data_IF_877924645038
#
_entry.id   IF_877924645038
#
_cell.length_a   1.000
_cell.length_b   1.000
_cell.length_c   1.000
_cell.angle_alpha   90.00
_cell.angle_beta   90.00
_cell.angle_gamma   90.00
#
_symmetry.space_group_name_H-M   'P 1'
#
loop_
_entity.id
_entity.type
_entity.pdbx_description
1 polymer ?
#
# COMPACT_ATOMS: atom_id res chain seq x y z
N UNK A 1 29.33 -30.13 34.34
CA UNK A 1 29.31 -29.64 33.47
C UNK A 1 27.73 -29.69 32.92
N UNK A 2 27.31 -29.09 32.83
CA UNK A 2 25.79 -28.16 32.33
C UNK A 2 25.50 -28.71 30.74
N UNK A 3 25.01 -29.59 30.31
CA UNK A 3 24.75 -30.12 29.01
C UNK A 3 23.84 -28.67 28.69
N UNK A 4 24.26 -27.85 27.88
CA UNK A 4 23.41 -26.72 27.26
C UNK A 4 23.42 -27.33 25.85
N UNK A 5 22.22 -27.83 25.81
CA UNK A 5 21.80 -27.88 24.53
C UNK A 5 21.28 -26.78 24.07
N UNK A 6 21.49 -26.30 22.78
CA UNK A 6 20.66 -25.65 22.24
C UNK A 6 19.35 -25.46 22.42
N UNK A 7 18.61 -24.30 22.88
CA UNK A 7 16.83 -24.42 22.24
C UNK A 7 17.02 -24.28 21.35
N UNK A 8 16.11 -25.21 20.16
CA UNK A 8 16.00 -25.29 19.58
C UNK A 8 14.64 -23.96 19.53
N UNK A 9 14.63 -22.73 18.67
CA UNK A 9 14.13 -21.66 18.61
C UNK A 9 13.32 -22.22 17.61
N UNK A 10 11.69 -22.17 17.79
CA UNK A 10 10.62 -22.74 17.37
C UNK A 10 10.59 -21.42 16.24
N UNK A 11 11.43 -21.38 15.10
CA UNK A 11 11.33 -20.53 13.25
C UNK A 11 9.95 -20.74 12.61
N UNK A 12 8.84 -21.59 13.28
CA UNK A 12 7.97 -21.68 12.17
C UNK A 12 6.96 -20.77 12.45
N UNK A 13 6.86 -19.62 11.41
CA UNK A 13 5.54 -18.89 11.45
C UNK A 13 4.55 -19.35 12.02
N UNK A 14 4.22 -18.27 13.06
CA UNK A 14 2.65 -18.51 13.68
C UNK A 14 1.68 -17.62 12.68
N UNK A 15 0.91 -18.14 11.73
CA UNK A 15 -0.26 -17.05 11.59
C UNK A 15 -1.54 -17.47 11.60
N UNK A 16 -2.57 -16.21 11.31
CA UNK A 16 -3.99 -16.67 10.95
C UNK A 16 -4.11 -15.88 9.69
N UNK A 17 -4.81 -17.29 8.57
CA UNK A 17 -5.86 -16.98 7.44
C UNK A 17 -7.12 -16.14 7.66
N UNK A 18 -7.54 -15.10 7.65
CA UNK A 18 -9.14 -15.22 7.58
C UNK A 18 -9.67 -14.43 6.28
N UNK A 19 -10.77 -15.96 5.87
CA UNK A 19 -11.13 -15.29 4.09
C UNK A 19 -12.53 -15.81 4.45
N UNK A 20 -13.67 -15.16 3.43
CA UNK A 20 -15.00 -15.53 3.37
C UNK A 20 -15.38 -17.30 3.01
N UNK A 21 -16.44 -17.70 3.75
CA UNK A 21 -16.85 -19.08 3.56
C UNK A 21 -16.31 -19.60 1.90
N UNK A 22 -16.69 -18.81 0.92
CA UNK A 22 -16.83 -18.96 -0.19
C UNK A 22 -15.31 -19.40 -1.11
N UNK A 23 -14.72 -19.47 0.27
CA UNK A 23 -13.27 -19.82 -0.35
C UNK A 23 -12.75 -21.29 0.28
N UNK A 24 -13.47 -22.09 1.13
CA UNK A 24 -13.47 -22.90 1.69
C UNK A 24 -12.71 -24.35 0.86
N UNK A 25 -13.37 -24.17 -0.28
CA UNK A 25 -12.35 -24.99 -1.32
C UNK A 25 -11.59 -24.88 -2.35
N UNK A 26 -10.70 -23.86 -1.83
CA UNK A 26 -9.56 -23.48 -2.36
C UNK A 26 -8.60 -24.54 -2.10
N UNK A 27 -8.06 -24.70 -2.91
CA UNK A 27 -6.91 -25.99 -2.33
C UNK A 27 -5.42 -25.27 -1.52
N UNK A 28 -5.15 -24.30 -1.77
CA UNK A 28 -4.28 -23.71 -0.95
C UNK A 28 -4.44 -23.30 -0.07
N UNK A 29 -5.65 -23.27 0.46
CA UNK A 29 -6.54 -23.42 1.96
C UNK A 29 -6.83 -24.60 2.84
N UNK A 30 -6.75 -25.68 2.05
CA UNK A 30 -7.00 -27.08 2.41
C UNK A 30 -5.47 -27.70 2.53
N UNK A 31 -4.84 -27.02 1.59
CA UNK A 31 -2.99 -27.81 2.09
C UNK A 31 -2.41 -26.70 2.99
N UNK A 32 -3.03 -25.76 3.22
CA UNK A 32 -2.06 -24.53 4.05
C UNK A 32 -2.03 -25.84 5.44
N UNK A 33 -0.90 -25.01 6.20
CA UNK A 33 -0.47 -25.74 7.58
C UNK A 33 -1.00 -24.18 8.48
N UNK A 34 -1.41 -23.16 8.21
CA UNK A 34 -1.46 -21.84 8.72
C UNK A 34 -3.17 -22.00 9.34
N UNK A 35 -3.39 -21.57 10.48
CA UNK A 35 -4.63 -21.71 11.07
C UNK A 35 -5.97 -21.02 10.01
N UNK A 36 -6.98 -21.41 9.95
CA UNK A 36 -7.47 -20.54 9.02
C UNK A 36 -9.13 -20.58 9.51
N UNK A 37 -9.29 -19.12 9.30
CA UNK A 37 -10.70 -18.63 10.06
C UNK A 37 -11.75 -18.27 9.07
N UNK A 38 -12.69 -18.72 9.08
CA UNK A 38 -13.90 -18.13 7.95
C UNK A 38 -14.89 -17.60 8.52
N UNK A 39 -15.34 -15.85 7.49
CA UNK A 39 -15.91 -14.99 7.72
C UNK A 39 -17.46 -15.08 6.97
N UNK A 40 -18.61 -15.42 7.44
CA UNK A 40 -19.69 -15.39 6.26
C UNK A 40 -19.76 -13.56 5.70
N UNK A 41 -20.05 -14.01 3.97
CA UNK A 41 -19.99 -12.09 3.51
C UNK A 41 -21.43 -11.99 3.83
N UNK A 42 -20.99 -10.88 3.91
CA UNK A 42 -22.53 -10.04 4.07
C UNK A 42 -22.85 -9.67 5.64
N UNK A 43 -22.39 -10.46 6.34
CA UNK A 43 -22.29 -10.39 8.21
C UNK A 43 -21.14 -9.48 8.33
N UNK A 44 -19.58 -9.29 8.06
CA UNK A 44 -19.54 -8.27 8.66
C UNK A 44 -19.64 -7.05 7.80
N UNK A 45 -20.10 -6.20 8.98
CA UNK A 45 -20.27 -4.84 8.09
C UNK A 45 -19.39 -3.78 7.73
N UNK A 46 -18.28 -4.22 7.58
CA UNK A 46 -16.98 -3.33 7.44
C UNK A 46 -16.55 -3.90 5.61
N UNK A 47 -17.07 -2.90 5.14
CA UNK A 47 -16.90 -3.06 3.24
C UNK A 47 -15.21 -2.26 3.09
N UNK A 48 -14.46 -1.73 4.05
CA UNK A 48 -13.02 -1.23 3.63
C UNK A 48 -12.29 -2.19 4.39
N UNK A 49 -10.93 -3.02 3.85
CA UNK A 49 -10.21 -3.25 4.51
C UNK A 49 -9.57 -2.30 5.50
N UNK A 50 -10.03 -2.67 7.00
CA UNK A 50 -9.06 -2.08 7.64
C UNK A 50 -8.88 -2.41 9.24
N UNK A 51 -8.75 -1.97 10.53
CA UNK A 51 -8.73 -3.02 11.82
C UNK A 51 -9.83 -3.59 12.39
N UNK A 52 -10.82 -2.99 11.69
CA UNK A 52 -12.63 -2.86 12.28
C UNK A 52 -12.80 -4.58 11.13
N UNK A 53 -12.57 -4.86 10.35
CA UNK A 53 -12.09 -5.83 9.24
C UNK A 53 -11.90 -6.79 10.24
N UNK A 54 -10.76 -6.75 10.33
CA UNK A 54 -9.77 -8.04 11.06
C UNK A 54 -10.42 -8.03 12.12
N UNK A 55 -10.86 -7.23 13.41
CA UNK A 55 -11.27 -7.51 14.44
C UNK A 55 -12.14 -9.26 14.87
N UNK A 56 -12.83 -9.81 14.64
CA UNK A 56 -13.30 -11.31 14.80
C UNK A 56 -12.11 -12.11 14.36
N UNK A 57 -11.23 -11.76 13.70
CA UNK A 57 -9.89 -13.07 13.25
C UNK A 57 -8.75 -12.03 15.03
N UNK A 58 -8.67 -11.29 15.05
CA UNK A 58 -7.43 -10.85 16.31
C UNK A 58 -8.61 -10.92 17.65
N UNK A 59 -9.66 -10.92 17.80
CA UNK A 59 -9.88 -11.61 19.35
C UNK A 59 -10.48 -12.98 19.16
N UNK A 60 -10.16 -13.79 18.10
CA UNK A 60 -9.82 -15.05 18.34
C UNK A 60 -8.66 -15.45 18.86
N UNK A 61 -7.62 -14.62 18.66
CA UNK A 61 -5.99 -14.96 18.67
C UNK A 61 -5.74 -14.28 19.62
N UNK A 62 -6.83 -13.59 20.53
CA UNK A 62 -6.23 -12.44 21.67
C UNK A 62 -5.21 -13.31 22.77
N UNK A 63 -4.49 -12.64 23.13
CA UNK A 63 -3.89 -13.37 24.36
C UNK A 63 -2.95 -14.66 23.84
N UNK A 64 -2.51 -14.78 22.56
CA UNK A 64 -1.87 -16.01 21.56
C UNK A 64 -0.68 -15.66 20.74
N UNK A 65 0.24 -16.14 20.91
CA UNK A 65 1.73 -15.36 20.22
C UNK A 65 1.71 -15.54 18.89
N UNK A 66 0.77 -14.46 18.12
CA UNK A 66 0.59 -15.00 16.22
C UNK A 66 1.74 -13.73 15.80
N UNK A 67 2.16 -14.41 15.10
CA UNK A 67 3.06 -13.26 14.37
C UNK A 67 2.50 -12.37 13.49
N UNK A 68 1.28 -12.88 13.05
CA UNK A 68 0.72 -11.83 11.38
C UNK A 68 -0.48 -12.61 11.30
N UNK A 69 -1.54 -11.67 11.12
CA UNK A 69 -2.52 -12.14 10.15
C UNK A 69 -3.39 -11.87 9.02
N UNK A 70 -3.39 -12.93 8.01
CA UNK A 70 -3.75 -12.09 6.22
C UNK A 70 -5.59 -12.09 6.88
N UNK A 71 -5.86 -11.11 6.06
CA UNK A 71 -7.46 -11.11 5.76
C UNK A 71 -7.65 -10.56 4.14
N UNK A 72 -8.77 -11.47 3.85
CA UNK A 72 -9.25 -11.38 2.19
C UNK A 72 -10.44 -11.23 2.35
N UNK A 73 -10.78 -10.31 1.14
CA UNK A 73 -11.98 -9.48 0.88
C UNK A 73 -13.02 -10.80 0.11
N UNK A 74 -14.16 -10.49 0.20
CA UNK A 74 -15.54 -11.73 0.07
C UNK A 74 -15.37 -12.24 -1.99
N UNK A 75 -14.43 -10.98 -2.54
CA UNK A 75 -14.24 -11.86 -3.71
C UNK A 75 -12.53 -12.01 -3.84
N UNK A 76 -11.79 -12.16 -2.87
CA UNK A 76 -10.39 -12.10 -3.00
C UNK A 76 -9.80 -11.40 -3.41
N UNK A 77 -10.47 -9.91 -4.12
CA UNK A 77 -9.60 -9.40 -4.92
C UNK A 77 -8.09 -8.60 -4.09
N UNK A 78 -8.76 -7.97 -2.78
CA UNK A 78 -8.28 -7.28 -1.70
C UNK A 78 -7.30 -8.15 -0.35
N UNK A 79 -6.41 -7.34 -0.10
CA UNK A 79 -5.87 -8.29 0.90
C UNK A 79 -5.48 -7.44 2.41
N UNK A 80 -5.53 -7.26 3.10
CA UNK A 80 -5.24 -6.81 4.90
C UNK A 80 -3.92 -7.62 5.48
N UNK A 81 -2.94 -7.06 5.68
CA UNK A 81 -2.41 -7.79 6.77
C UNK A 81 -1.98 -7.15 8.31
N UNK A 82 -2.57 -7.88 9.47
CA UNK A 82 -2.41 -7.72 10.28
C UNK A 82 -1.00 -8.02 11.20
N UNK A 83 -0.45 -7.37 12.38
CA UNK A 83 1.09 -8.03 12.41
C UNK A 83 1.13 -7.15 14.22
N UNK A 84 1.66 -7.72 15.30
CA UNK A 84 1.59 -7.13 16.86
C UNK A 84 2.92 -5.88 16.79
N UNK A 85 2.48 -5.40 17.38
CA UNK A 85 3.68 -4.34 17.48
C UNK A 85 4.98 -4.51 18.88
N UNK A 86 5.86 -3.74 19.47
CA UNK A 86 6.74 -3.96 20.41
C UNK A 86 5.58 -5.26 21.46
N UNK A 87 4.73 -4.11 21.50
CA UNK A 87 4.06 -4.11 23.27
C UNK A 87 3.07 -5.79 22.61
N UNK A 88 3.10 -6.63 21.95
CA UNK A 88 2.40 -7.33 21.22
C UNK A 88 1.12 -7.34 21.02
N UNK A 89 0.64 -5.76 21.28
CA UNK A 89 -0.81 -5.23 20.03
C UNK A 89 -0.86 -5.75 19.25
N UNK A 90 -1.88 -6.30 18.24
CA UNK A 90 -1.93 -6.34 16.81
C UNK A 90 -2.39 -4.54 15.82
N UNK A 91 -1.60 -4.34 15.07
CA UNK A 91 -1.46 -3.18 14.19
C UNK A 91 -1.95 -3.60 13.05
N UNK A 92 -2.37 -3.03 12.43
CA UNK A 92 -2.72 -3.48 10.86
C UNK A 92 -1.70 -2.29 10.00
N UNK A 93 -1.26 -2.82 8.64
CA UNK A 93 -0.43 -2.12 7.50
C UNK A 93 -1.63 -1.57 6.36
N UNK A 94 -1.61 -0.18 6.27
CA UNK A 94 -2.58 0.68 5.60
C UNK A 94 -2.15 -0.17 3.98
N UNK A 95 -2.55 0.25 3.05
CA UNK A 95 -2.41 -0.29 1.34
C UNK A 95 -0.68 0.08 1.44
N UNK A 96 -0.26 1.61 1.46
CA UNK A 96 0.88 2.35 0.91
C UNK A 96 2.02 0.90 1.84
N UNK A 97 1.85 0.77 2.89
CA UNK A 97 2.72 0.05 3.94
C UNK A 97 3.11 -1.50 3.25
N UNK A 98 1.52 -2.31 3.51
CA UNK A 98 1.78 -3.56 2.74
C UNK A 98 2.35 -3.18 1.41
N UNK A 99 2.26 -2.80 0.44
CA UNK A 99 2.69 -2.21 -0.83
C UNK A 99 4.23 -2.23 -0.75
N UNK A 100 4.01 -1.57 -0.29
CA UNK A 100 6.37 -0.84 0.22
C UNK A 100 6.94 -2.70 0.95
N UNK A 101 6.15 -3.33 1.91
CA UNK A 101 6.29 -4.53 2.55
C UNK A 101 6.65 -5.32 0.96
N UNK A 102 5.72 -5.84 0.55
CA UNK A 102 5.57 -6.90 -0.87
C UNK A 102 6.41 -6.38 -2.11
N UNK A 103 6.59 -5.32 -1.82
CA UNK A 103 7.69 -5.34 -3.04
C UNK A 103 8.92 -5.25 -2.65
N UNK A 104 9.60 -5.14 -1.79
CA UNK A 104 10.95 -4.70 -0.69
C UNK A 104 11.18 -6.21 -0.93
N UNK A 105 10.38 -7.64 0.03
CA UNK A 105 10.45 -8.70 -0.30
C UNK A 105 10.12 -9.68 -1.46
N UNK A 106 9.43 -8.93 -2.72
CA UNK A 106 9.09 -9.46 -4.42
C UNK A 106 10.25 -9.63 -4.54
N UNK A 107 11.26 -7.89 -4.84
CA UNK A 107 12.45 -7.83 -5.41
C UNK A 107 13.75 -8.48 -4.78
N UNK A 108 13.33 -7.80 -3.35
CA UNK A 108 15.12 -8.57 -2.68
C UNK A 108 14.48 -10.31 -2.22
N UNK A 109 13.55 -11.24 -1.98
CA UNK A 109 13.46 -12.28 -2.04
C UNK A 109 14.15 -13.85 -3.63
N UNK A 110 15.07 -14.08 -2.87
CA UNK A 110 15.33 -15.36 -3.91
C UNK A 110 14.55 -16.56 -3.87
N UNK A 111 13.49 -15.95 -3.29
CA UNK A 111 12.44 -17.48 -2.24
C UNK A 111 11.14 -17.67 -2.68
N UNK A 112 10.87 -16.94 -4.70
CA UNK A 112 9.81 -17.54 -4.78
C UNK A 112 10.04 -18.86 -5.60
N UNK A 113 9.65 -19.60 -5.36
CA UNK A 113 10.15 -21.32 -6.20
C UNK A 113 9.86 -21.27 -7.41
N UNK A 114 9.27 -20.68 -8.48
CA UNK A 114 8.90 -20.57 -9.28
C UNK A 114 9.77 -19.10 -10.51
N UNK A 115 10.07 -19.03 -9.60
CA UNK A 115 11.16 -17.39 -10.51
C UNK A 115 12.31 -18.12 -10.25
N UNK A 116 13.03 -18.17 -11.76
CA UNK A 116 14.39 -18.67 -12.25
C UNK A 116 15.04 -16.93 -11.86
N UNK A 117 16.44 -17.09 -11.58
CA UNK A 117 16.82 -15.96 -11.19
C UNK A 117 17.28 -14.72 -12.27
N UNK A 118 17.08 -15.29 -13.60
CA UNK A 118 17.45 -14.22 -14.55
C UNK A 118 16.52 -13.65 -15.41
N UNK A 119 14.67 -13.77 -14.45
CA UNK A 119 13.89 -12.82 -15.12
C UNK A 119 13.52 -11.31 -14.73
N UNK A 120 13.26 -10.41 -14.89
CA UNK A 120 13.05 -9.22 -15.03
C UNK A 120 11.57 -9.04 -14.32
N UNK A 121 11.84 -8.78 -12.95
CA UNK A 121 10.68 -8.20 -11.69
C UNK A 121 10.34 -6.82 -11.97
N UNK A 122 8.91 -7.10 -12.37
CA UNK A 122 8.11 -5.70 -12.76
C UNK A 122 7.06 -5.62 -11.48
N UNK A 123 7.24 -4.25 -11.33
CA UNK A 123 6.13 -3.67 -10.28
C UNK A 123 5.03 -3.14 -10.67
N UNK A 124 4.01 -3.22 -10.93
CA UNK A 124 2.44 -2.43 -11.11
C UNK A 124 1.87 -1.01 -9.70
N UNK A 125 1.87 -0.24 -9.86
CA UNK A 125 1.26 0.23 -8.38
C UNK A 125 0.41 1.24 -9.56
N UNK A 126 -0.47 1.43 -8.19
CA UNK A 126 -1.57 2.64 -8.40
C UNK A 126 -0.67 3.84 -7.96
N UNK A 127 -1.28 4.76 -9.12
CA UNK A 127 -0.61 6.44 -9.36
C UNK A 127 -0.97 6.76 -7.93
N UNK A 128 -1.48 6.97 -7.09
CA UNK A 128 -1.81 7.48 -5.55
C UNK A 128 -0.80 6.82 -4.15
N UNK A 129 -0.28 5.62 -4.58
CA UNK A 129 0.11 4.99 -3.47
C UNK A 129 1.43 5.62 -3.45
N UNK A 130 2.45 5.46 -1.95
CA UNK A 130 3.32 6.07 -1.61
C UNK A 130 4.75 6.02 -2.81
N UNK A 131 5.23 7.07 -3.08
CA UNK A 131 7.05 7.36 -3.74
C UNK A 131 7.36 6.26 -3.02
N UNK A 132 7.64 6.24 -1.59
CA UNK A 132 8.25 4.67 -0.87
C UNK A 132 8.51 4.00 -2.15
N UNK A 133 7.55 3.21 -2.75
CA UNK A 133 7.43 2.09 -3.52
C UNK A 133 9.04 2.25 -4.84
N UNK A 134 8.79 3.56 -5.19
CA UNK A 134 9.47 3.64 -5.89
C UNK A 134 11.13 3.88 -5.80
N UNK A 135 11.02 4.13 -4.37
CA UNK A 135 12.84 4.39 -4.19
C UNK A 135 12.99 2.72 -3.92
N UNK A 136 12.42 1.61 -3.49
CA UNK A 136 12.08 0.16 -3.13
C UNK A 136 12.79 -0.33 -4.26
N UNK A 137 11.93 0.21 -5.53
CA UNK A 137 12.06 -0.41 -6.61
C UNK A 137 13.77 -0.04 -7.82
N UNK A 138 13.37 1.56 -7.19
CA UNK A 138 14.88 1.70 -7.60
C UNK A 138 16.32 1.28 -7.14
N UNK A 139 16.05 1.02 -6.10
CA UNK A 139 17.57 0.83 -5.15
C UNK A 139 17.27 -0.69 -5.16
N UNK A 140 16.60 -1.66 -5.59
CA UNK A 140 16.56 -2.99 -5.81
C UNK A 140 16.80 -3.57 -7.58
N UNK A 141 17.01 -2.52 -8.44
CA UNK A 141 16.63 -2.43 -9.52
C UNK A 141 15.48 -3.13 -10.79
N UNK A 142 14.68 -3.09 -9.91
CA UNK A 142 13.61 -3.29 -10.51
C UNK A 142 12.93 -2.06 -11.21
N UNK A 143 12.02 -3.01 -12.16
CA UNK A 143 11.53 -1.81 -13.48
C UNK A 143 10.15 -1.86 -12.24
N UNK A 144 9.26 -0.51 -12.63
CA UNK A 144 8.00 -0.11 -12.54
C UNK A 144 7.16 0.51 -13.70
N UNK A 145 5.69 0.38 -13.37
CA UNK A 145 4.81 0.55 -14.20
C UNK A 145 3.70 1.61 -13.47
N UNK A 146 3.17 2.19 -13.66
CA UNK A 146 2.15 3.07 -12.84
C UNK A 146 0.62 2.46 -13.39
N UNK A 147 -0.36 2.58 -12.79
CA UNK A 147 -1.51 1.67 -12.93
C UNK A 147 -2.89 3.11 -12.51
N UNK A 148 -3.84 3.41 -12.92
CA UNK A 148 -5.01 3.60 -12.30
C UNK A 148 -5.44 2.98 -11.14
N UNK A 149 -6.17 3.13 -10.16
CA UNK A 149 -6.63 2.43 -9.01
C UNK A 149 -7.54 1.37 -9.64
N UNK A 150 -8.36 0.23 -8.68
CA UNK A 150 -9.08 -0.63 -9.34
C UNK A 150 -8.51 -2.07 -10.33
N UNK A 151 -9.44 -2.92 -9.66
CA UNK A 151 -8.69 -4.79 -9.90
C UNK A 151 -8.51 -4.69 -11.44
N UNK A 152 -9.14 -3.76 -12.47
CA UNK A 152 -9.78 -4.22 -13.81
C UNK A 152 -8.33 -3.24 -14.19
N UNK A 153 -8.21 -2.16 -13.87
CA UNK A 153 -7.06 -1.56 -14.04
C UNK A 153 -5.59 -1.94 -14.00
N UNK A 154 -5.65 -2.04 -13.01
CA UNK A 154 -3.93 -3.31 -12.61
C UNK A 154 -4.36 -4.42 -13.56
N UNK A 155 -4.84 -5.29 -13.59
CA UNK A 155 -5.16 -6.32 -14.68
C UNK A 155 -4.52 -5.84 -16.16
N UNK A 156 -5.59 -5.09 -16.68
CA UNK A 156 -4.82 -4.50 -18.24
C UNK A 156 -3.53 -4.04 -17.70
N UNK A 157 -2.90 -3.38 -17.31
CA UNK A 157 -1.55 -3.18 -17.09
C UNK A 157 -0.61 -4.55 -17.31
N UNK A 158 -1.42 -5.33 -16.52
CA UNK A 158 -0.81 -7.23 -16.33
C UNK A 158 -1.08 -7.41 -17.75
N UNK A 159 -2.17 -7.90 -18.22
CA UNK A 159 -1.66 -8.43 -19.47
C UNK A 159 -1.20 -7.49 -20.89
N UNK A 160 -0.99 -6.10 -20.56
CA UNK A 160 -0.02 -4.79 -21.34
C UNK A 160 1.42 -5.40 -21.00
N UNK A 161 1.63 -6.31 -20.52
CA UNK A 161 2.86 -7.07 -20.14
C UNK A 161 4.00 -7.83 -21.53
N UNK A 162 4.36 -7.21 -22.24
CA UNK A 162 5.33 -7.85 -23.35
C UNK A 162 6.67 -8.79 -22.88
N UNK A 163 6.98 -9.98 -23.45
CA UNK A 163 8.02 -10.84 -23.14
C UNK A 163 9.13 -9.76 -23.62
N UNK A 164 10.39 -10.36 -22.09
CA UNK A 164 10.71 -11.55 -21.31
C UNK A 164 10.45 -11.40 -20.12
N UNK A 165 9.32 -10.48 -19.14
CA UNK A 165 8.54 -10.08 -17.97
C UNK A 165 8.01 -11.37 -17.33
N UNK A 166 8.18 -12.35 -16.33
CA UNK A 166 7.25 -13.55 -16.30
C UNK A 166 6.84 -13.43 -14.77
N UNK A 167 7.53 -12.15 -14.24
CA UNK A 167 6.96 -11.90 -12.77
C UNK A 167 6.86 -10.92 -12.35
N UNK A 168 5.80 -10.48 -11.86
CA UNK A 168 5.07 -8.95 -11.18
C UNK A 168 4.39 -9.18 -10.16
N UNK A 169 3.85 -7.79 -9.38
CA UNK A 169 3.82 -7.54 -8.87
C UNK A 169 2.42 -6.20 -8.69
N UNK A 170 1.44 -6.32 -8.94
CA UNK A 170 0.70 -5.19 -8.47
C UNK A 170 -0.36 -4.44 -7.51
N UNK A 171 -0.65 -3.63 -6.95
CA UNK A 171 -1.46 -3.08 -5.96
C UNK A 171 -1.21 -2.00 -6.56
N UNK A 172 -2.85 -1.30 -5.71
CA UNK A 172 -3.47 -0.16 -5.07
C UNK A 172 -3.11 0.29 -3.72
N UNK A 173 -4.07 1.43 -3.87
CA UNK A 173 -4.64 2.19 -2.61
C UNK A 173 -5.34 1.82 -2.23
N UNK A 174 -6.38 0.77 -2.65
CA UNK A 174 -7.52 -0.27 -2.00
C UNK A 174 -7.00 -1.49 -1.85
N UNK A 175 -5.98 -1.64 -1.43
CA UNK A 175 -5.65 -2.91 -0.67
C UNK A 175 -5.80 -4.01 -2.19
N UNK A 176 -5.82 -4.24 -3.28
CA UNK A 176 -5.87 -4.70 -4.25
C UNK A 176 -4.38 -5.26 -4.58
N UNK A 177 -3.99 -6.41 -4.69
CA UNK A 177 -2.68 -7.41 -4.44
C UNK A 177 -2.73 -8.14 -5.39
N UNK A 178 -2.02 -8.56 -6.71
CA UNK A 178 -1.92 -9.13 -7.59
C UNK A 178 -0.55 -9.60 -7.95
N UNK A 179 -0.50 -10.85 -7.80
CA UNK A 179 0.76 -12.19 -7.85
C UNK A 179 0.63 -12.90 -9.23
N UNK A 180 -0.86 -13.25 -9.35
CA UNK A 180 -0.99 -14.00 -10.37
C UNK A 180 -2.68 -13.63 -10.65
N UNK A 181 -3.20 -13.70 -11.76
CA UNK A 181 -3.82 -13.57 -12.59
C UNK A 181 -5.41 -14.49 -11.92
N UNK A 182 -4.63 -16.02 -12.06
CA UNK A 182 -5.91 -16.72 -10.87
C UNK A 182 -6.00 -16.85 -9.80
N UNK A 183 -6.97 -16.36 -9.35
CA UNK A 183 -7.57 -15.73 -8.06
C UNK A 183 -6.87 -17.06 -6.98
N UNK A 184 -7.23 -18.32 -7.05
CA UNK A 184 -6.32 -19.48 -6.20
C UNK A 184 -4.99 -19.13 -5.81
N UNK A 185 -4.23 -19.34 -7.08
CA UNK A 185 -2.48 -18.93 -7.32
C UNK A 185 -2.31 -17.60 -6.15
N UNK A 186 -3.21 -16.45 -6.65
CA UNK A 186 -2.75 -15.23 -6.76
C UNK A 186 -2.94 -15.46 -4.64
N UNK A 187 -3.95 -15.97 -4.23
CA UNK A 187 -3.63 -15.81 -2.60
C UNK A 187 -3.09 -17.15 -1.83
N UNK A 188 -2.38 -17.97 -2.58
CA UNK A 188 -1.47 -18.73 -2.52
C UNK A 188 0.33 -18.04 -2.54
N UNK A 189 -0.08 -17.48 -3.35
CA UNK A 189 1.36 -16.89 -3.51
C UNK A 189 1.61 -15.52 -2.47
N UNK A 190 0.40 -14.61 -2.11
CA UNK A 190 0.67 -13.99 -0.99
C UNK A 190 0.76 -14.15 0.41
N UNK A 191 0.13 -15.77 0.46
CA UNK A 191 0.36 -16.46 1.75
C UNK A 191 2.01 -16.74 1.95
N UNK A 192 2.38 -17.39 0.89
CA UNK A 192 3.83 -17.85 0.97
C UNK A 192 4.79 -16.83 1.11
N UNK A 193 4.55 -15.70 0.09
CA UNK A 193 5.32 -14.49 0.44
C UNK A 193 5.44 -14.16 1.64
N UNK A 194 4.28 -13.85 2.68
CA UNK A 194 4.12 -13.61 3.93
C UNK A 194 4.77 -14.34 4.96
N UNK A 195 4.37 -15.54 4.66
CA UNK A 195 5.30 -16.82 5.73
C UNK A 195 6.54 -17.21 5.16
N UNK A 196 7.33 -16.85 4.16
CA UNK A 196 8.61 -16.69 3.95
C UNK A 196 9.51 -15.43 4.79
N UNK A 197 8.58 -14.48 4.25
CA UNK A 197 9.24 -13.06 5.00
C UNK A 197 8.93 -13.04 6.56
N UNK A 198 8.38 -13.95 7.32
CA UNK A 198 8.06 -13.76 8.58
C UNK A 198 9.20 -14.80 9.34
N UNK A 199 9.31 -15.89 8.87
CA UNK A 199 9.89 -17.16 8.40
C UNK A 199 11.85 -16.92 8.87
N UNK A 200 12.27 -16.12 7.42
CA UNK A 200 13.26 -15.43 7.35
C UNK A 200 13.58 -13.85 8.75
N UNK A 201 12.45 -13.33 8.95
CA UNK A 201 12.48 -12.68 10.26
C UNK A 201 12.95 -13.03 11.16
N UNK A 202 12.23 -14.36 11.63
CA UNK A 202 12.21 -15.00 13.05
C UNK A 202 13.49 -15.92 12.90
N UNK A 203 14.10 -15.79 12.10
CA UNK A 203 15.72 -16.45 12.05
C UNK A 203 16.52 -15.64 12.62
N UNK A 204 16.21 -14.27 12.32
CA UNK A 204 17.12 -13.26 12.95
C UNK A 204 16.30 -12.24 14.28
N UNK A 205 15.82 -12.56 14.76
CA UNK A 205 15.28 -12.42 16.13
C UNK A 205 14.33 -11.06 15.62
N UNK A 206 13.77 -10.94 14.83
CA UNK A 206 12.83 -9.67 14.24
C UNK A 206 11.74 -9.84 13.71
N UNK A 207 10.89 -9.24 14.30
CA UNK A 207 9.22 -9.08 13.87
C UNK A 207 9.13 -8.73 12.34
N UNK A 208 7.56 -8.31 12.06
CA UNK A 208 6.96 -7.67 10.59
C UNK A 208 7.35 -6.24 11.34
N UNK A 209 6.97 -5.56 12.45
CA UNK A 209 7.02 -4.42 13.27
C UNK A 209 9.22 -3.91 13.13
N UNK A 210 9.36 -4.49 13.38
CA UNK A 210 11.21 -4.24 13.34
C UNK A 210 11.22 -4.27 11.61
N UNK A 211 10.31 -4.92 10.63
CA UNK A 211 10.77 -4.91 9.34
C UNK A 211 10.24 -3.92 8.97
N UNK A 212 9.12 -3.61 9.10
CA UNK A 212 8.74 -1.73 8.53
C UNK A 212 9.26 -0.64 8.94
N UNK A 213 9.80 -1.07 10.81
CA UNK A 213 10.45 0.31 10.80
C UNK A 213 11.90 0.00 9.79
N UNK A 214 12.43 -0.82 9.86
CA UNK A 214 13.83 -0.81 9.17
C UNK A 214 13.65 -0.29 7.45
N UNK A 215 12.87 -0.62 6.88
CA UNK A 215 11.91 0.08 5.62
C UNK A 215 12.08 1.53 5.86
N UNK A 216 11.34 2.10 6.89
CA UNK A 216 10.96 3.38 6.98
C UNK A 216 12.59 4.25 6.90
N UNK A 217 13.17 3.49 8.02
CA UNK A 217 14.93 3.83 7.84
C UNK A 217 15.74 4.06 6.65
N UNK A 218 15.09 2.78 6.02
CA UNK A 218 16.24 2.61 4.60
C UNK A 218 15.63 3.51 3.53
N UNK A 219 14.28 3.90 3.38
CA UNK A 219 13.77 4.34 2.09
C UNK A 219 12.95 5.37 2.45
N UNK A 220 13.15 6.27 3.88
CA UNK A 220 12.49 7.22 4.34
C UNK A 220 11.20 7.18 4.91
N UNK A 221 10.72 7.88 5.91
CA UNK A 221 9.53 7.29 6.83
C UNK A 221 8.58 8.60 5.65
N UNK A 222 7.91 7.81 5.22
CA UNK A 222 6.26 8.10 4.13
C UNK A 222 4.97 8.12 5.45
N UNK A 223 4.45 9.43 5.21
CA UNK A 223 2.93 9.69 5.84
C UNK A 223 1.85 9.80 4.43
N UNK A 224 1.12 9.20 4.22
CA UNK A 224 -0.11 9.14 3.84
C UNK A 224 -1.39 9.45 4.25
N UNK A 225 -2.63 10.12 3.81
CA UNK A 225 -3.32 10.43 4.51
C UNK A 225 -4.55 10.70 3.00
N UNK A 226 -5.62 9.63 3.48
CA UNK A 226 -6.84 9.92 2.62
C UNK A 226 -7.93 10.55 3.04
N UNK A 227 -8.55 11.84 2.22
CA UNK A 227 -9.86 11.92 2.88
C UNK A 227 -10.92 12.57 1.88
N UNK A 228 -12.12 11.74 2.20
CA UNK A 228 -13.12 12.00 1.88
C UNK A 228 -13.89 13.15 1.88
N UNK A 229 -14.27 14.20 0.68
CA UNK A 229 -14.47 15.43 0.83
C UNK A 229 -15.91 15.78 0.38
N UNK A 230 -16.84 15.28 1.24
CA UNK A 230 -18.58 15.82 0.93
C UNK A 230 -18.65 17.38 0.75
N UNK A 231 -18.94 17.72 -0.40
CA UNK A 231 -19.21 19.07 -0.36
C UNK A 231 -20.59 18.80 -1.32
N UNK A 232 -22.07 19.05 -1.24
CA UNK A 232 -23.14 18.64 -1.81
C UNK A 232 -23.00 19.88 -3.07
N UNK A 233 -22.86 19.02 -4.30
CA UNK A 233 -22.78 19.97 -5.51
C UNK A 233 -21.42 20.73 -6.01
N UNK A 234 -20.82 20.60 -5.48
CA UNK A 234 -19.40 21.75 -5.14
C UNK A 234 -18.00 20.63 -5.26
N UNK A 235 -18.01 19.58 -5.46
CA UNK A 235 -16.93 19.05 -5.50
C UNK A 235 -16.56 19.03 -7.29
N UNK A 236 -16.94 19.40 -7.98
CA UNK A 236 -16.50 19.48 -9.30
C UNK A 236 -16.11 20.87 -9.69
N UNK A 237 -16.47 21.57 -9.12
CA UNK A 237 -15.50 23.29 -9.16
C UNK A 237 -14.19 23.31 -7.93
N UNK A 238 -14.32 22.54 -6.95
CA UNK A 238 -13.19 22.19 -6.27
C UNK A 238 -12.31 21.32 -6.59
N UNK A 239 -12.49 20.27 -7.88
CA UNK A 239 -11.49 19.66 -8.31
C UNK A 239 -10.96 20.43 -9.57
N UNK A 240 -11.62 20.88 -10.89
CA UNK A 240 -11.50 21.98 -11.35
C UNK A 240 -10.42 23.22 -10.82
N UNK A 241 -10.54 23.59 -9.80
CA UNK A 241 -9.64 24.46 -9.07
C UNK A 241 -8.42 23.76 -8.53
N UNK A 242 -7.90 22.62 -8.37
CA UNK A 242 -6.86 22.10 -8.07
C UNK A 242 -6.18 21.70 -9.45
N UNK A 243 -7.12 21.92 -10.26
CA UNK A 243 -6.61 22.15 -11.82
C UNK A 243 -5.90 22.94 -12.36
N UNK A 244 -6.96 24.03 -11.95
CA UNK A 244 -6.45 25.57 -12.72
C UNK A 244 -5.77 26.63 -12.12
N UNK A 245 -5.90 26.73 -10.36
CA UNK A 245 -5.85 27.14 -9.86
C UNK A 245 -4.80 26.22 -8.77
N UNK A 246 -3.94 25.39 -8.66
CA UNK A 246 -2.78 24.73 -7.73
C UNK A 246 -2.55 25.32 -6.55
N UNK A 247 -2.83 25.08 -5.50
CA UNK A 247 -2.17 25.68 -4.13
C UNK A 247 -1.04 25.84 -4.07
N UNK A 248 -0.22 26.55 -4.97
CA UNK A 248 1.57 27.34 -4.72
C UNK A 248 2.03 28.02 -3.59
N UNK A 249 1.04 28.35 -3.03
CA UNK A 249 1.67 29.26 -1.82
C UNK A 249 0.91 29.36 -0.42
N UNK A 250 -0.05 28.16 -0.54
CA UNK A 250 -1.17 27.85 0.94
C UNK A 250 0.12 27.26 1.94
N UNK A 251 1.14 26.42 1.15
CA UNK A 251 2.11 25.38 2.64
C UNK A 251 3.44 26.08 2.27
N UNK A 252 3.70 27.37 1.66
CA UNK A 252 5.34 27.64 1.48
C UNK A 252 6.60 26.87 0.52
N UNK A 253 5.95 26.32 -0.54
CA UNK A 253 6.13 25.11 -1.12
C UNK A 253 6.10 25.58 -2.20
N UNK A 254 7.15 25.12 -3.23
CA UNK A 254 7.20 25.61 -4.71
C UNK A 254 6.46 24.01 -5.29
N UNK A 255 5.60 24.52 -6.49
CA UNK A 255 5.15 23.93 -7.06
C UNK A 255 5.48 23.07 -8.55
N UNK A 256 6.51 21.75 -8.03
CA UNK A 256 7.52 21.33 -9.06
C UNK A 256 6.44 20.87 -10.79
N UNK A 257 5.54 20.08 -10.43
CA UNK A 257 4.89 19.40 -11.76
C UNK A 257 3.41 19.01 -11.51
N UNK A 258 2.60 19.42 -12.41
CA UNK A 258 1.15 19.18 -12.53
C UNK A 258 0.98 17.53 -13.33
N UNK A 259 0.44 16.72 -12.69
CA UNK A 259 -0.45 15.61 -13.76
C UNK A 259 -1.84 15.85 -13.91
N UNK A 260 -2.09 16.40 -14.94
CA UNK A 260 -3.47 16.49 -15.01
C UNK A 260 -4.44 15.03 -16.24
N UNK A 261 -4.65 14.25 -15.40
CA UNK A 261 -4.62 13.04 -16.20
C UNK A 261 -6.16 13.13 -17.31
N UNK A 262 -7.38 14.09 -16.52
CA UNK A 262 -8.47 14.72 -17.38
C UNK A 262 -7.48 15.64 -18.27
N UNK A 263 -7.33 16.09 -18.53
CA UNK A 263 -6.69 16.70 -19.83
C UNK A 263 -5.14 16.24 -20.82
N UNK A 264 -4.73 15.16 -19.81
CA UNK A 264 -3.50 14.06 -20.45
C UNK A 264 -2.52 14.98 -20.51
N UNK A 265 -2.00 15.75 -19.91
CA UNK A 265 -0.97 17.13 -19.40
C UNK A 265 -0.37 16.52 -18.48
N UNK A 266 1.09 16.02 -18.53
CA UNK A 266 2.36 16.49 -17.75
C UNK A 266 2.91 17.97 -17.89
N UNK A 267 2.84 18.40 -17.18
CA UNK A 267 3.81 19.75 -16.89
C UNK A 267 4.68 19.90 -15.95
N UNK A 268 5.86 19.90 -16.57
CA UNK A 268 6.58 20.31 -15.31
C UNK A 268 7.16 22.05 -15.53
N UNK A 269 7.42 22.52 -14.00
CA UNK A 269 6.55 24.07 -14.27
C UNK A 269 8.62 24.41 -14.29
N UNK A 270 9.27 24.16 -13.48
CA UNK A 270 10.69 24.20 -13.64
C UNK A 270 11.78 24.12 -14.84
N UNK A 271 11.34 23.10 -15.68
CA UNK A 271 11.65 22.95 -17.33
C UNK A 271 10.69 23.25 -18.12
N UNK A 272 10.13 23.94 -17.73
CA UNK A 272 8.42 24.59 -18.88
C UNK A 272 8.14 23.07 -19.68
N UNK A 273 8.73 21.86 -19.58
CA UNK A 273 8.27 20.48 -20.68
C UNK A 273 7.09 20.18 -20.14
N UNK A 274 6.71 19.94 -21.22
CA UNK A 274 4.65 19.46 -21.39
C UNK A 274 4.87 17.82 -22.17
N UNK A 275 3.90 16.34 -21.63
CA UNK A 275 4.20 15.69 -22.24
C UNK A 275 2.83 15.46 -21.80
N UNK A 276 2.36 13.93 -22.34
CA UNK A 276 1.31 13.52 -22.34
C UNK A 276 1.81 12.18 -21.31
N UNK A 277 0.79 11.91 -19.97
CA UNK A 277 0.75 10.64 -19.63
C UNK A 277 0.70 9.45 -19.98
N UNK A 278 1.28 8.49 -19.80
CA UNK A 278 1.05 7.18 -19.99
C UNK A 278 -0.61 6.36 -19.67
N UNK A 279 -1.00 7.32 -18.50
CA UNK A 279 -1.98 6.31 -18.24
C UNK A 279 -3.85 7.08 -19.04
N UNK A 280 -4.47 6.44 -19.18
CA UNK A 280 -6.18 6.91 -19.92
C UNK A 280 -6.25 7.96 -19.19
N UNK A 281 -7.71 8.62 -20.04
CA UNK A 281 -7.99 9.86 -19.43
C UNK A 281 -8.76 9.37 -17.86
N UNK A 282 -9.00 10.37 -16.87
CA UNK A 282 -9.52 10.03 -15.39
C UNK A 282 -9.56 11.60 -14.93
N UNK A 283 -10.39 11.57 -14.22
CA UNK A 283 -10.61 12.65 -13.84
C UNK A 283 -9.76 12.60 -11.92
N UNK A 284 -8.62 12.76 -12.57
CA UNK A 284 -7.46 13.21 -11.21
C UNK A 284 -6.83 13.87 -11.92
N UNK A 285 -6.29 14.90 -11.25
CA UNK A 285 -4.61 15.85 -10.47
C UNK A 285 -3.86 15.47 -9.52
N UNK A 286 -2.44 15.50 -10.30
CA UNK A 286 -1.74 15.03 -8.92
C UNK A 286 -0.70 16.46 -9.14
N UNK A 287 0.12 17.00 -8.36
CA UNK A 287 0.80 18.13 -7.71
C UNK A 287 1.78 17.70 -7.04
N UNK A 288 3.10 18.08 -7.61
CA UNK A 288 4.53 17.51 -6.86
C UNK A 288 4.99 18.89 -6.44
N UNK A 289 5.89 19.02 -5.59
CA UNK A 289 6.19 19.92 -4.30
C UNK A 289 7.75 19.57 -4.63
N UNK A 290 8.09 20.38 -4.15
CA UNK A 290 10.11 20.37 -4.37
C UNK A 290 10.46 20.30 -3.00
N UNK A 291 9.08 19.84 -1.49
CA UNK A 291 9.36 18.94 -0.59
C UNK A 291 9.30 17.43 -0.58
N UNK A 292 9.31 17.16 -1.55
CA UNK A 292 8.68 15.54 -1.70
C UNK A 292 7.06 15.46 -1.83
N UNK A 293 6.30 16.61 -0.84
CA UNK A 293 5.05 16.60 -0.68
C UNK A 293 3.83 16.16 -2.40
N UNK A 294 3.43 15.30 -1.82
CA UNK A 294 2.12 14.73 -3.75
C UNK A 294 0.79 15.17 -2.69
N UNK A 295 0.02 16.15 -3.75
CA UNK A 295 -1.28 16.06 -3.65
C UNK A 295 -1.88 15.44 -4.54
N UNK A 296 -2.92 14.08 -4.82
CA UNK A 296 -3.72 13.83 -5.27
C UNK A 296 -5.07 14.09 -5.36
N UNK A 297 -5.24 14.54 -6.32
CA UNK A 297 -7.20 14.97 -6.10
C UNK A 297 -7.73 13.90 -7.16
N UNK A 298 -9.04 13.07 -6.62
CA UNK A 298 -9.48 12.21 -7.40
C UNK A 298 -11.30 12.74 -7.47
N UNK A 299 -12.02 12.87 -8.47
CA UNK A 299 -12.94 13.04 -8.64
C UNK A 299 -13.94 11.95 -8.78
N UNK A 300 -14.99 11.15 -8.72
CA UNK A 300 -15.35 9.66 -8.60
C UNK A 300 -17.22 9.64 -8.62
N UNK A 301 -17.66 8.92 -8.74
CA UNK A 301 -19.02 8.33 -8.95
C UNK A 301 -20.00 9.71 -9.56
N UNK A 302 -19.24 9.94 -10.77
CA UNK A 302 -20.06 11.12 -11.99
C UNK A 302 -19.56 12.48 -10.70
N UNK A 303 -19.10 12.56 -10.00
CA UNK A 303 -18.59 13.93 -9.44
C UNK A 303 -19.10 14.03 -8.01
N UNK A 304 -19.50 13.15 -7.54
CA UNK A 304 -20.35 13.10 -5.87
C UNK A 304 -19.51 12.48 -4.85
N UNK A 305 -17.89 11.83 -5.43
CA UNK A 305 -17.18 11.81 -4.38
C UNK A 305 -15.58 12.45 -5.15
N UNK A 306 -15.53 13.41 -3.99
CA UNK A 306 -14.07 13.90 -4.17
C UNK A 306 -12.70 13.77 -3.21
N UNK A 307 -11.60 12.75 -3.36
CA UNK A 307 -10.55 12.07 -3.08
C UNK A 307 -9.65 13.11 -2.92
N UNK A 308 -8.82 13.26 -1.73
CA UNK A 308 -7.86 14.50 -1.70
C UNK A 308 -6.73 13.64 -0.62
N UNK A 309 -5.97 12.83 -1.77
CA UNK A 309 -4.65 11.92 -1.08
C UNK A 309 -3.46 12.83 -0.99
N UNK A 310 -3.03 12.80 -0.10
CA UNK A 310 -1.65 13.22 0.59
C UNK A 310 -0.82 12.10 1.02
N UNK A 311 0.70 12.22 0.28
CA UNK A 311 1.67 11.50 0.70
C UNK A 311 2.89 12.58 1.07
N UNK A 312 3.81 12.48 1.87
CA UNK A 312 5.10 13.31 2.06
C UNK A 312 6.00 12.28 2.72
N UNK A 313 7.26 12.65 2.94
CA UNK A 313 8.23 11.70 3.73
C UNK A 313 9.01 12.82 4.69
N UNK A 314 9.86 12.58 5.83
CA UNK A 314 10.92 12.45 6.69
C UNK A 314 11.94 11.79 6.95
N UNK A 315 12.68 11.85 7.49
CA UNK A 315 13.77 11.25 7.41
C UNK A 315 13.37 10.62 8.95
N UNK A 316 14.11 9.46 8.91
CA UNK A 316 14.19 8.03 10.25
C UNK A 316 15.21 7.70 10.10
N UNK A 317 16.16 8.46 11.67
CA UNK A 317 17.86 7.67 11.11
C UNK A 317 17.24 6.77 12.40
N UNK A 318 16.84 5.91 13.43
CA UNK A 318 16.86 4.78 14.12
C UNK A 318 15.75 4.58 14.34
N UNK A 319 15.52 2.94 15.37
CA UNK A 319 14.67 2.78 15.91
C UNK A 319 13.71 3.85 16.89
N UNK A 320 14.68 4.53 17.41
CA UNK A 320 14.16 5.00 18.54
C UNK A 320 13.65 6.61 18.20
N UNK A 321 14.32 7.09 16.84
CA UNK A 321 13.42 8.40 16.00
C UNK A 321 12.33 8.03 15.76
N UNK A 322 11.47 6.57 15.59
CA UNK A 322 10.66 6.33 14.56
C UNK A 322 9.69 6.94 14.58
N UNK A 323 9.29 6.78 16.26
CA UNK A 323 7.63 7.67 16.62
C UNK A 323 7.60 8.88 16.31
N UNK A 324 8.75 9.92 17.05
CA UNK A 324 8.50 11.10 16.80
C UNK A 324 8.52 11.54 15.12
N UNK A 325 9.56 10.81 14.08
CA UNK A 325 9.48 11.31 12.90
C UNK A 325 7.90 10.66 12.21
N UNK A 326 7.14 9.68 12.75
CA UNK A 326 5.69 9.40 12.75
C UNK A 326 4.79 10.13 12.66
N UNK A 327 4.85 10.49 14.01
CA UNK A 327 3.76 11.44 14.66
C UNK A 327 4.15 13.66 13.86
N UNK A 328 5.55 13.64 13.91
CA UNK A 328 6.11 14.81 12.92
C UNK A 328 5.59 14.97 11.59
N UNK A 329 5.32 13.46 10.74
CA UNK A 329 5.02 13.65 9.54
C UNK A 329 3.33 13.96 9.40
N UNK A 330 2.98 12.88 10.65
CA UNK A 330 0.96 13.01 10.70
C UNK A 330 0.25 14.54 10.58
N UNK A 331 1.41 14.71 12.05
CA UNK A 331 0.68 16.62 11.92
C UNK A 331 1.36 17.67 11.09
N UNK A 332 2.01 17.21 10.30
CA UNK A 332 2.37 17.87 8.88
C UNK A 332 1.28 17.86 8.30
N UNK A 333 1.18 16.70 7.77
CA UNK A 333 0.02 16.32 7.09
C UNK A 333 -1.57 16.57 7.41
N UNK A 334 -1.70 16.86 8.90
CA UNK A 334 -3.15 17.31 9.27
C UNK A 334 -3.11 18.76 8.90
N UNK A 335 -1.67 19.57 9.32
CA UNK A 335 -1.71 21.11 8.79
C UNK A 335 -1.70 21.40 7.38
N UNK A 336 -1.37 20.65 6.34
CA UNK A 336 -1.75 20.67 5.06
C UNK A 336 -3.33 20.47 4.90
N UNK A 337 -3.97 19.88 5.25
CA UNK A 337 -5.48 19.58 4.86
C UNK A 337 -6.49 20.66 5.31
N UNK A 338 -5.93 21.02 6.57
CA UNK A 338 -6.33 22.48 7.15
C UNK A 338 -6.24 23.66 6.30
N UNK A 339 -4.72 23.49 5.80
CA UNK A 339 -4.73 24.81 4.63
C UNK A 339 -5.48 24.67 3.70
N UNK A 340 -5.90 23.40 2.94
CA UNK A 340 -6.33 23.38 1.76
C UNK A 340 -7.70 22.94 2.26
N UNK A 341 -8.52 23.26 3.36
CA UNK A 341 -9.53 23.29 3.75
C UNK A 341 -10.10 24.64 3.59
N UNK A 342 -9.59 25.40 4.05
CA UNK A 342 -9.58 27.04 4.06
C UNK A 342 -9.38 27.53 2.47
N UNK A 343 -8.88 26.79 1.44
CA UNK A 343 -8.51 26.82 0.10
C UNK A 343 -10.43 27.15 -0.46
N UNK A 344 -10.67 25.58 -0.26
CA UNK A 344 -12.06 25.07 -0.28
C UNK A 344 -12.87 25.53 -0.10
N UNK A 345 -13.35 26.55 1.77
CA UNK A 345 -14.40 26.90 1.65
C UNK A 345 -14.20 28.18 1.03
N UNK A 346 -13.17 29.18 0.93
CA UNK A 346 -13.29 30.13 0.09
C UNK A 346 -13.96 30.41 -0.99
N UNK A 347 -14.70 29.62 -1.97
CA UNK A 347 -15.06 29.08 -3.55
C UNK A 347 -16.52 29.63 -2.90
N UNK A 348 -16.95 30.11 -2.10
CA UNK A 348 -18.18 30.62 -1.90
C UNK A 348 -17.93 32.35 -2.06
#
# INVERSE_FOLDING_TARGET
MENDQPVEVNITPKGLIYLPETAKGLKCVSESKVETMFYTPGQNPEQNLNYKFLLPALDKIKGQDYDYVIGFDSDLSRTIIGYPNAEGRFLVFNAHQQAAIFTHTFLAGNSFPSMEDDKTKLVIKGIVLSQQIDKIVTKNYGAYKESHAGYEDLKERILEIEDPIKSYLAFDERNHVILDLDKNKNIELQISLIEELVQDLKSKEKSLFDFHVDLQIRYKLYGEKTFNITSEGENKKIFDRFRTKPPSDAMHEELVSISDYKKQLFFNKLTGRKSEPELRQMDIVQLDYSSGLKISVELTDGGNKLFLHLSDYTDCYNKDSFANARKGINDRLLKIVVSLGKMVIDVN
#
